data_IF_584248782754
#
_entry.id   IF_584248782754
#
_cell.length_a   1.000
_cell.length_b   1.000
_cell.length_c   1.000
_cell.angle_alpha   90.00
_cell.angle_beta   90.00
_cell.angle_gamma   90.00
#
_symmetry.space_group_name_H-M   'P 1'
#
loop_
_entity.id
_entity.type
_entity.pdbx_description
1 polymer ?
#
# COMPACT_ATOMS: atom_id res chain seq x y z
N UNK A 1 7.20 1.82 16.15
CA UNK A 1 6.16 0.70 17.04
C UNK A 1 6.96 -0.64 15.47
N UNK A 2 7.35 -1.47 16.10
CA UNK A 2 8.25 -2.47 15.47
C UNK A 2 7.41 -3.41 15.06
N UNK A 3 7.45 -4.09 14.01
CA UNK A 3 6.84 -5.36 13.19
C UNK A 3 6.61 -6.19 13.92
N UNK A 4 5.32 -6.53 14.13
CA UNK A 4 4.83 -7.45 15.23
C UNK A 4 3.55 -8.55 14.44
N UNK A 5 3.91 -10.04 14.05
CA UNK A 5 3.06 -11.18 13.54
C UNK A 5 2.17 -10.89 14.23
N UNK A 6 1.37 -11.07 15.67
CA UNK A 6 0.05 -10.94 16.20
C UNK A 6 -0.49 -9.84 16.04
N UNK A 7 -0.12 -9.12 16.30
CA UNK A 7 -1.02 -7.47 15.25
C UNK A 7 -1.71 -7.91 13.83
N UNK A 8 -0.67 -8.25 13.09
CA UNK A 8 -1.25 -9.05 11.77
C UNK A 8 -2.45 -9.97 11.52
N UNK A 9 -1.97 -10.79 12.69
CA UNK A 9 -2.84 -12.08 12.79
C UNK A 9 -4.06 -11.77 13.64
N UNK A 10 -4.39 -11.13 14.40
CA UNK A 10 -5.45 -10.10 15.31
C UNK A 10 -6.36 -9.36 14.34
N UNK A 11 -5.82 -8.53 13.28
CA UNK A 11 -6.41 -7.59 12.34
C UNK A 11 -7.33 -8.57 10.96
N UNK A 12 -6.31 -9.62 10.95
CA UNK A 12 -6.96 -10.84 10.00
C UNK A 12 -8.14 -11.61 10.77
N UNK A 13 -7.87 -11.85 11.42
CA UNK A 13 -9.12 -12.47 12.69
C UNK A 13 -10.19 -12.09 12.58
N UNK A 14 -9.90 -10.50 13.41
CA UNK A 14 -11.28 -9.52 12.81
C UNK A 14 -11.90 -9.36 11.69
N UNK A 15 -11.42 -9.15 10.81
CA UNK A 15 -11.83 -9.03 9.65
C UNK A 15 -12.43 -10.31 8.76
N UNK A 16 -11.93 -11.25 9.30
CA UNK A 16 -12.76 -12.56 8.84
C UNK A 16 -14.10 -12.89 10.10
N UNK A 17 -14.07 -12.22 11.18
CA UNK A 17 -15.34 -12.14 11.95
C UNK A 17 -16.10 -11.16 11.07
N UNK A 18 -15.76 -9.99 10.66
CA UNK A 18 -16.62 -9.08 10.00
C UNK A 18 -17.07 -9.51 8.84
N UNK A 19 -16.40 -9.97 8.11
CA UNK A 19 -16.98 -10.30 6.66
C UNK A 19 -18.25 -11.78 7.38
N UNK A 20 -17.86 -12.54 8.18
CA UNK A 20 -19.11 -13.62 8.30
C UNK A 20 -20.20 -13.22 9.37
N UNK A 21 -19.79 -12.09 10.10
CA UNK A 21 -21.12 -11.48 10.80
C UNK A 21 -22.25 -10.65 9.08
N UNK A 22 -21.25 -9.60 8.37
CA UNK A 22 -22.04 -9.78 7.14
C UNK A 22 -22.81 -10.36 6.42
N UNK A 23 -21.99 -11.64 5.95
CA UNK A 23 -22.70 -12.80 5.46
C UNK A 23 -24.14 -12.93 5.96
N UNK A 24 -24.16 -13.74 7.49
CA UNK A 24 -24.82 -13.57 8.25
C UNK A 24 -26.42 -13.01 8.28
N UNK A 25 -26.26 -11.82 8.34
CA UNK A 25 -27.06 -10.28 7.99
C UNK A 25 -27.50 -10.85 6.81
N UNK A 26 -26.96 -10.71 5.92
CA UNK A 26 -27.36 -10.54 4.21
C UNK A 26 -28.22 -12.20 4.04
N UNK A 27 -27.64 -13.22 4.83
CA UNK A 27 -28.80 -14.01 4.96
C UNK A 27 -30.36 -14.49 5.37
N UNK A 28 -30.34 -13.30 6.58
CA UNK A 28 -31.33 -13.14 7.46
C UNK A 28 -31.99 -11.96 6.41
N UNK A 29 -31.39 -10.84 7.03
CA UNK A 29 -31.93 -9.65 6.12
C UNK A 29 -31.96 -9.31 4.94
N UNK A 30 -31.36 -9.64 4.33
CA UNK A 30 -31.26 -9.24 3.16
C UNK A 30 -30.24 -8.14 2.82
N UNK A 31 -29.73 -7.67 3.59
CA UNK A 31 -28.73 -6.34 3.94
C UNK A 31 -28.09 -6.53 5.09
N UNK A 32 -26.53 -5.62 4.72
CA UNK A 32 -26.11 -5.36 6.20
C UNK A 32 -25.58 -4.10 6.01
N UNK A 33 -25.15 -3.15 7.18
CA UNK A 33 -25.39 -1.66 7.64
C UNK A 33 -23.38 -1.48 7.80
N UNK A 34 -22.75 -3.02 7.96
CA UNK A 34 -21.53 -3.19 8.45
C UNK A 34 -20.62 -3.14 7.26
N UNK A 35 -20.00 -2.04 7.45
CA UNK A 35 -18.50 -1.46 6.37
C UNK A 35 -17.64 -2.57 6.49
N UNK A 36 -16.80 -3.23 5.45
CA UNK A 36 -15.87 -4.57 5.72
C UNK A 36 -14.77 -3.61 5.72
N UNK A 37 -14.51 -2.63 4.80
CA UNK A 37 -13.26 -2.00 4.49
C UNK A 37 -12.12 -1.37 5.99
N UNK A 38 -10.93 -2.01 5.63
CA UNK A 38 -9.87 -1.33 6.35
C UNK A 38 -8.72 -1.16 6.20
N UNK A 39 -7.76 -0.78 6.91
CA UNK A 39 -6.66 -0.07 5.73
C UNK A 39 -5.98 -0.32 6.50
N UNK A 40 -4.30 -1.27 6.24
CA UNK A 40 -3.32 -1.36 7.70
C UNK A 40 -1.82 -0.32 6.78
N UNK A 41 -1.52 0.35 7.83
CA UNK A 41 -0.27 1.39 7.46
C UNK A 41 0.62 0.78 7.56
N UNK A 42 2.00 0.28 7.52
CA UNK A 42 3.35 0.09 7.86
C UNK A 42 4.27 1.14 7.30
N UNK A 43 4.58 1.97 8.23
CA UNK A 43 5.51 3.35 8.06
C UNK A 43 6.69 3.13 8.49
N UNK A 44 7.35 2.83 7.45
CA UNK A 44 9.02 2.64 8.30
C UNK A 44 9.41 1.55 9.37
N UNK A 45 8.54 0.58 9.51
CA UNK A 45 9.04 -0.50 10.46
C UNK A 45 9.50 -1.55 9.97
N UNK A 46 9.67 -1.73 8.58
CA UNK A 46 9.67 -2.71 7.94
C UNK A 46 11.16 -3.08 7.63
N UNK A 47 12.32 -2.63 8.41
CA UNK A 47 13.93 -2.58 8.61
C UNK A 47 14.41 -3.82 8.57
N UNK A 48 13.65 -4.75 9.73
CA UNK A 48 14.83 -6.11 9.69
C UNK A 48 13.13 -7.23 8.52
N UNK A 49 14.58 -7.74 7.77
CA UNK A 49 14.43 -8.37 6.55
C UNK A 49 13.28 -9.57 6.63
N UNK A 50 13.29 -10.16 8.08
CA UNK A 50 11.98 -11.05 8.47
C UNK A 50 11.22 -11.21 8.35
N UNK A 51 10.15 -9.79 8.50
CA UNK A 51 8.38 -9.88 8.07
C UNK A 51 8.30 -10.59 6.71
N UNK A 52 9.01 -10.18 5.03
CA UNK A 52 8.67 -10.82 3.96
C UNK A 52 8.90 -12.03 4.40
N UNK A 53 9.35 -12.91 5.07
CA UNK A 53 9.04 -14.50 5.50
C UNK A 53 7.69 -15.00 6.51
N UNK A 54 7.30 -14.17 7.59
CA UNK A 54 6.54 -14.25 7.62
C UNK A 54 5.18 -14.22 7.23
N UNK A 55 4.30 -15.83 7.48
CA UNK A 55 3.32 -16.21 6.93
C UNK A 55 2.22 -15.14 7.01
N UNK A 56 1.86 -14.50 8.21
CA UNK A 56 0.37 -13.60 8.39
C UNK A 56 0.82 -12.20 7.73
N UNK A 57 2.05 -11.78 7.19
CA UNK A 57 2.27 -10.94 6.22
C UNK A 57 2.33 -11.27 4.88
N UNK A 58 2.58 -12.11 4.36
CA UNK A 58 2.26 -12.78 3.19
C UNK A 58 0.74 -13.01 2.90
N UNK A 59 0.22 -13.92 4.02
CA UNK A 59 -0.87 -13.96 3.67
C UNK A 59 -1.91 -12.59 3.50
N UNK A 60 -1.09 -11.40 4.09
CA UNK A 60 -2.19 -9.90 4.06
C UNK A 60 -2.08 -9.30 2.62
N UNK A 61 -0.81 -9.55 2.23
CA UNK A 61 -0.31 -9.56 0.37
C UNK A 61 -1.16 -9.81 -0.31
N UNK A 62 -1.40 -11.22 -0.51
CA UNK A 62 -1.51 -12.00 -0.93
C UNK A 62 -3.10 -12.22 -0.83
N UNK A 63 -3.98 -11.95 0.06
CA UNK A 63 -5.41 -12.07 0.00
C UNK A 63 -5.95 -10.64 0.98
N UNK A 64 -5.17 -9.65 1.00
CA UNK A 64 -6.10 -8.33 2.01
C UNK A 64 -7.06 -7.86 0.99
N UNK A 65 -7.17 -8.06 -0.46
CA UNK A 65 -8.47 -7.43 -1.28
C UNK A 65 -9.74 -8.40 -0.70
N UNK A 66 -9.40 -9.52 -0.61
CA UNK A 66 -10.78 -10.28 -0.39
C UNK A 66 -11.46 -10.34 1.16
N UNK A 67 -10.35 -9.46 1.71
CA UNK A 67 -10.84 -9.50 3.50
C UNK A 67 -10.95 -7.37 3.11
N UNK A 68 -11.20 -7.14 2.29
CA UNK A 68 -11.42 -5.74 2.45
C UNK A 68 -10.70 -4.98 2.56
N UNK A 69 -9.15 -5.52 3.31
CA UNK A 69 -7.78 -4.52 3.41
C UNK A 69 -7.56 -3.74 2.63
N UNK A 70 -6.78 -2.67 2.32
CA UNK A 70 -6.03 -1.68 1.72
C UNK A 70 -4.70 -1.92 2.68
N UNK A 71 -3.84 -2.39 1.94
CA UNK A 71 -2.15 -2.20 2.54
C UNK A 71 -1.49 -1.20 2.22
N UNK A 72 -0.53 -0.60 2.88
CA UNK A 72 -0.10 0.71 2.66
C UNK A 72 1.37 0.35 3.15
N UNK A 73 2.31 0.02 2.99
CA UNK A 73 3.46 0.16 3.11
C UNK A 73 4.52 1.47 2.49
N UNK A 74 5.04 2.23 3.72
CA UNK A 74 6.15 3.25 3.18
C UNK A 74 7.57 2.44 3.42
N UNK A 75 8.52 2.87 2.71
CA UNK A 75 10.20 2.24 3.30
C UNK A 75 10.85 2.83 2.41
N UNK A 76 12.10 3.06 2.64
CA UNK A 76 13.01 4.07 2.12
C UNK A 76 14.43 3.12 1.22
N UNK A 77 14.21 2.05 1.19
CA UNK A 77 14.68 1.10 0.96
C UNK A 77 14.18 0.20 -0.46
N UNK A 78 14.43 0.49 -1.63
CA UNK A 78 13.26 0.36 -2.47
C UNK A 78 13.43 -1.71 -2.84
N UNK A 79 14.19 -2.28 -2.59
CA UNK A 79 14.39 -3.87 -2.51
C UNK A 79 13.89 -4.34 -1.25
N UNK A 80 13.16 -3.53 -0.56
CA UNK A 80 12.61 -4.44 0.74
C UNK A 80 12.04 -5.81 0.89
N UNK A 81 11.15 -5.19 -0.56
CA UNK A 81 10.08 -6.03 -1.23
C UNK A 81 10.16 -7.13 -1.91
N UNK A 82 10.42 -8.58 -1.58
CA UNK A 82 11.04 -9.75 -2.72
C UNK A 82 9.91 -9.43 -3.80
N UNK A 83 10.29 -10.08 -5.14
CA UNK A 83 9.93 -10.64 -5.81
C UNK A 83 8.30 -10.80 -5.93
N UNK A 84 8.17 -11.92 -4.98
CA UNK A 84 6.80 -12.77 -5.19
C UNK A 84 5.71 -11.96 -4.35
N UNK A 85 6.19 -10.99 -3.42
CA UNK A 85 4.98 -10.15 -3.17
C UNK A 85 4.76 -9.01 -3.79
N UNK A 86 5.76 -8.40 -4.64
CA UNK A 86 5.56 -7.42 -5.58
C UNK A 86 5.05 -7.16 -6.77
N UNK A 87 4.38 -8.94 -7.09
CA UNK A 87 3.55 -9.17 -8.47
C UNK A 87 2.02 -8.52 -7.27
N UNK A 88 1.90 -8.54 -6.34
CA UNK A 88 0.37 -7.98 -5.40
C UNK A 88 0.55 -6.90 -5.19
N UNK A 89 0.91 -5.56 -5.64
CA UNK A 89 1.59 -4.74 -5.44
C UNK A 89 0.37 -3.55 -6.37
N UNK A 90 -0.74 -2.71 -6.35
CA UNK A 90 -1.52 -2.24 -6.89
C UNK A 90 -0.68 -1.36 -7.79
N UNK A 91 -0.17 0.14 -7.13
CA UNK A 91 0.27 1.00 -6.85
C UNK A 91 1.92 1.20 -6.31
N UNK A 92 2.44 2.05 -7.01
CA UNK A 92 3.83 2.46 -6.48
C UNK A 92 4.36 4.00 -6.33
N UNK A 93 3.93 4.46 -5.42
CA UNK A 93 4.55 5.81 -5.43
C UNK A 93 5.86 5.98 -4.79
N UNK A 94 6.15 6.55 -5.87
CA UNK A 94 7.85 7.03 -6.19
C UNK A 94 8.05 8.63 -5.63
N UNK A 95 8.33 8.71 -4.41
CA UNK A 95 8.95 10.09 -4.01
C UNK A 95 10.49 10.43 -4.83
N UNK A 96 10.88 11.79 -4.48
CA UNK A 96 12.21 12.17 -4.82
C UNK A 96 13.35 11.02 -4.55
N UNK A 97 14.29 10.71 -5.52
CA UNK A 97 15.54 10.45 -5.02
C UNK A 97 16.20 10.84 -5.75
N UNK A 98 17.66 11.22 -5.01
CA UNK A 98 18.76 12.09 -5.53
C UNK A 98 19.72 11.20 -5.94
N UNK A 99 19.61 9.70 -5.45
CA UNK A 99 20.95 8.99 -6.11
C UNK A 99 20.61 7.89 -7.09
N UNK A 100 21.50 8.19 -8.08
CA UNK A 100 21.28 7.77 -9.04
C UNK A 100 21.13 5.95 -9.60
N UNK A 101 22.31 5.26 -8.17
CA UNK A 101 22.12 3.91 -7.73
C UNK A 101 20.75 3.15 -7.41
N UNK A 102 19.97 4.34 -6.34
CA UNK A 102 18.70 4.35 -5.80
C UNK A 102 17.71 4.28 -7.18
N UNK A 103 17.97 5.49 -7.93
CA UNK A 103 16.68 5.21 -9.11
C UNK A 103 16.95 3.91 -10.10
N UNK A 104 17.92 3.72 -10.10
CA UNK A 104 18.24 2.48 -10.85
C UNK A 104 17.71 1.19 -10.31
N UNK A 105 17.56 0.81 -9.02
CA UNK A 105 17.13 -0.24 -8.06
C UNK A 105 15.62 0.08 -8.30
N UNK A 106 15.21 1.51 -8.51
CA UNK A 106 13.32 1.64 -8.83
C UNK A 106 12.89 0.79 -10.24
N UNK A 107 13.88 1.50 -11.32
CA UNK A 107 13.45 1.53 -12.12
C UNK A 107 13.53 -0.63 -12.80
N UNK A 108 14.73 -0.85 -12.10
CA UNK A 108 14.31 -2.51 -12.37
C UNK A 108 13.64 -3.17 -11.67
N UNK A 109 13.00 -2.54 -10.69
CA UNK A 109 12.57 -3.68 -9.79
C UNK A 109 10.46 -3.32 -9.96
N UNK A 110 10.35 -1.74 -10.28
CA UNK A 110 9.28 -1.12 -10.22
C UNK A 110 8.55 -0.88 -11.89
N UNK A 111 10.01 0.00 -12.36
CA UNK A 111 9.17 0.53 -13.37
C UNK A 111 9.91 0.14 -15.02
N UNK A 112 9.59 -0.77 -14.90
CA UNK A 112 10.10 -1.50 -16.33
C UNK A 112 9.40 -1.29 -17.60
N UNK A 113 7.98 -0.48 -17.50
CA UNK A 113 7.36 -0.44 -18.23
C UNK A 113 8.10 1.28 -18.68
N UNK A 114 9.05 1.87 -18.35
CA UNK A 114 9.80 2.82 -19.62
C UNK A 114 10.77 2.33 -20.16
N UNK A 115 10.57 2.70 -21.51
CA UNK A 115 11.67 2.26 -22.27
C UNK A 115 12.97 2.48 -22.41
N UNK A 116 13.55 3.08 -21.19
CA UNK A 116 14.94 3.38 -21.40
C UNK A 116 15.31 3.91 -19.21
N UNK A 117 16.23 3.46 -19.08
CA UNK A 117 16.60 4.48 -17.44
C UNK A 117 16.58 6.00 -17.64
N UNK A 118 16.85 6.40 -18.88
CA UNK A 118 17.39 7.69 -18.97
C UNK A 118 16.03 8.23 -18.43
N UNK A 119 14.36 7.53 -19.45
CA UNK A 119 13.79 8.22 -19.36
C UNK A 119 12.90 8.10 -18.13
N UNK A 120 13.16 7.27 -17.65
CA UNK A 120 12.41 6.89 -16.13
C UNK A 120 13.03 8.28 -15.08
N UNK A 121 14.30 8.48 -15.21
CA UNK A 121 14.90 9.64 -14.48
C UNK A 121 14.53 11.34 -15.18
N UNK A 122 13.99 11.00 -16.45
CA UNK A 122 13.77 12.39 -16.94
C UNK A 122 12.10 13.02 -16.19
N UNK A 123 11.70 11.75 -16.13
CA UNK A 123 10.02 11.55 -15.46
C UNK A 123 10.42 12.05 -13.77
N UNK A 124 11.39 11.21 -13.54
CA UNK A 124 11.28 11.42 -11.77
C UNK A 124 11.37 13.19 -11.38
N UNK A 125 12.89 13.77 -12.67
CA UNK A 125 13.41 14.91 -12.22
C UNK A 125 11.74 15.92 -12.28
N UNK A 126 11.28 15.84 -13.53
CA UNK A 126 9.73 16.11 -13.41
C UNK A 126 8.79 16.46 -12.32
N UNK A 127 8.81 15.09 -12.18
CA UNK A 127 7.56 15.07 -11.04
C UNK A 127 7.69 14.81 -9.47
N UNK A 128 8.82 14.68 -9.18
CA UNK A 128 8.93 14.05 -7.87
C UNK A 128 9.59 15.39 -7.26
N UNK A 129 9.05 16.69 -7.57
CA UNK A 129 9.51 17.55 -6.78
C UNK A 129 8.15 18.43 -6.14
N UNK A 130 8.09 19.32 -4.91
CA UNK A 130 7.14 20.12 -4.35
C UNK A 130 5.92 18.94 -3.87
N UNK A 131 6.33 18.31 -3.29
CA UNK A 131 5.23 17.55 -2.46
C UNK A 131 4.38 16.31 -3.78
N UNK A 132 5.07 16.46 -5.07
CA UNK A 132 4.84 15.92 -6.01
C UNK A 132 5.44 14.02 -5.79
N UNK A 133 4.83 13.24 -6.35
CA UNK A 133 5.44 12.01 -6.54
C UNK A 133 5.03 11.08 -7.62
N UNK A 134 5.97 10.75 -8.51
CA UNK A 134 5.39 9.74 -9.58
C UNK A 134 4.91 8.09 -9.20
N UNK A 135 3.60 7.99 -10.12
CA UNK A 135 2.68 6.61 -9.76
C UNK A 135 2.56 6.10 -10.14
N UNK A 136 2.85 4.64 -10.12
CA UNK A 136 2.96 3.29 -11.15
C UNK A 136 1.29 2.65 -11.09
N UNK A 137 0.98 2.48 -11.95
CA UNK A 137 -0.14 1.96 -11.76
C UNK A 137 -0.23 0.38 -11.73
N UNK A 138 -0.03 -0.68 -11.56
CA UNK A 138 0.08 -2.05 -11.51
C UNK A 138 -1.27 -2.73 -12.20
N UNK A 139 -2.06 -1.91 -12.06
CA UNK A 139 -3.62 -2.70 -12.60
C UNK A 139 -3.96 -1.83 -13.97
N UNK A 140 -3.18 -1.57 -14.32
CA UNK A 140 -3.45 -1.13 -15.93
C UNK A 140 -4.28 -2.24 -16.57
N UNK A 141 -4.78 -1.99 -17.25
CA UNK A 141 -5.16 -2.93 -18.24
C UNK A 141 -4.23 -3.47 -20.09
N UNK A 142 -3.96 -1.73 -20.05
CA UNK A 142 -2.86 -1.80 -21.49
C UNK A 142 -1.67 -1.31 -21.01
N UNK A 143 -0.86 -2.18 -22.21
CA UNK A 143 0.77 -1.67 -22.20
C UNK A 143 0.95 -0.51 -22.16
N UNK A 144 0.64 0.55 -22.74
CA UNK A 144 0.50 1.90 -22.77
C UNK A 144 1.62 2.61 -21.80
N UNK A 145 2.50 3.12 -22.11
CA UNK A 145 2.71 3.66 -20.64
C UNK A 145 2.21 4.70 -19.91
N UNK A 146 1.08 5.77 -21.15
CA UNK A 146 0.11 6.91 -20.12
C UNK A 146 -0.85 6.51 -19.51
N UNK A 147 -0.99 5.45 -19.33
CA UNK A 147 -1.90 4.40 -18.64
C UNK A 147 -1.76 3.68 -17.42
N UNK A 148 -0.24 3.52 -17.53
CA UNK A 148 0.15 2.66 -16.21
C UNK A 148 0.91 3.95 -15.32
N UNK A 149 1.53 5.28 -15.94
CA UNK A 149 2.58 6.27 -15.02
C UNK A 149 1.99 7.12 -14.74
N UNK A 150 1.19 7.91 -13.81
CA UNK A 150 0.60 8.87 -13.42
C UNK A 150 1.74 9.93 -12.45
N UNK A 151 1.13 11.24 -12.46
CA UNK A 151 1.98 11.96 -11.66
C UNK A 151 0.62 12.39 -10.50
N UNK A 152 0.80 12.38 -9.38
CA UNK A 152 0.33 13.33 -7.97
C UNK A 152 1.27 14.48 -7.31
N UNK A 153 0.52 14.97 -6.94
CA UNK A 153 0.64 16.09 -6.40
C UNK A 153 -0.21 15.97 -4.87
N UNK A 154 0.32 16.23 -3.76
CA UNK A 154 -0.12 16.07 -2.30
C UNK A 154 -0.25 17.62 -2.28
N UNK A 155 -1.91 17.54 -1.90
CA UNK A 155 -2.47 18.72 -1.65
C UNK A 155 -2.60 19.33 -0.04
N UNK A 156 -3.09 20.74 0.19
CA UNK A 156 -3.09 20.81 1.87
C UNK A 156 -4.28 20.33 2.18
N UNK A 157 -3.85 19.87 3.44
CA UNK A 157 -4.96 19.04 3.98
C UNK A 157 -5.57 19.91 5.67
N UNK A 158 -6.83 19.91 6.15
CA UNK A 158 -7.39 20.34 6.85
C UNK A 158 -7.03 19.46 8.20
N UNK A 159 -6.72 20.20 9.42
CA UNK A 159 -6.75 19.21 10.57
C UNK A 159 -8.03 18.17 10.74
N UNK A 160 -7.85 17.02 11.04
CA UNK A 160 -8.79 15.79 10.79
C UNK A 160 -8.54 14.83 12.15
N UNK A 161 -9.80 14.71 12.84
CA UNK A 161 -9.60 13.35 13.82
C UNK A 161 -9.99 11.68 12.87
N UNK A 162 -8.67 11.11 13.18
CA UNK A 162 -9.21 9.94 12.76
C UNK A 162 -9.75 8.37 13.66
N UNK A 163 -10.73 7.75 13.53
CA UNK A 163 -11.63 7.26 14.60
C UNK A 163 -13.03 7.95 14.97
N UNK A 164 -13.91 7.21 15.88
CA UNK A 164 -14.59 6.97 16.76
C UNK A 164 -14.68 8.12 17.88
N UNK A 165 -16.26 9.02 18.20
CA UNK A 165 -15.81 9.85 19.55
C UNK A 165 -14.99 9.20 20.44
N UNK A 166 -15.68 8.06 20.87
CA UNK A 166 -15.30 7.37 22.00
C UNK A 166 -13.64 6.96 22.07
N UNK A 167 -13.31 6.88 20.60
CA UNK A 167 -12.03 6.25 20.69
C UNK A 167 -10.62 7.25 21.13
N UNK A 168 -11.67 8.37 20.99
CA UNK A 168 -10.65 9.57 21.49
C UNK A 168 -10.85 10.35 22.76
N UNK A 169 -11.70 10.19 23.50
CA UNK A 169 -11.89 10.21 24.93
C UNK A 169 -11.43 9.56 25.69
N UNK A 170 -11.30 7.71 25.17
CA UNK A 170 -9.97 7.05 26.25
C UNK A 170 -8.81 7.26 25.60
N UNK A 171 -8.53 7.94 24.49
CA UNK A 171 -7.14 8.77 24.38
C UNK A 171 -6.34 9.40 25.41
N UNK A 172 -7.36 10.12 26.32
CA UNK A 172 -6.81 11.36 27.20
C UNK A 172 -6.73 10.66 28.15
#
# INVERSE_FOLDING_TARGET
SEYNTAIIENILKRQRQVLKQIKKEIEVYKKSSIDPRAFVILDDCLYDNTWSRDKMMRLLFMNGRHWKIMLIITMQYPLGIPPALRTNIDYVFILREPYIANRKRIYDNYAGMFPTFESFCQVMDQCTENYECLVINNNAKSNKLQDQVFWYKADGHHDFKLGSKEFWELSK
#
